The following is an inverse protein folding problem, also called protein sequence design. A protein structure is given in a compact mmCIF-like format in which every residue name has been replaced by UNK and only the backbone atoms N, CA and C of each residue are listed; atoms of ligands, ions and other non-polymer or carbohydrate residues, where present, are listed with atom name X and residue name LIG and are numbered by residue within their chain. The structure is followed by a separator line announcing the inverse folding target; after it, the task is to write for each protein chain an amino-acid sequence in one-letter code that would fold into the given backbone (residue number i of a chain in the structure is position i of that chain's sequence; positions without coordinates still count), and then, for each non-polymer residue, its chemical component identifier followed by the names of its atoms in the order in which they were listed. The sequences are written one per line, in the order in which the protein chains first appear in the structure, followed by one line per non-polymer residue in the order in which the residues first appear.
data_IF_097612394228
#
_entry.id   IF_097612394228
#
_cell.length_a   1.000
_cell.length_b   1.000
_cell.length_c   1.000
_cell.angle_alpha   90.00
_cell.angle_beta   90.00
_cell.angle_gamma   90.00
#
_symmetry.space_group_name_H-M   'P 1'
#
loop_
_entity.id
_entity.type
_entity.pdbx_description
1 polymer ?
#
# COMPACT_ATOMS: atom_id res chain seq x y z
N UNK A 1 15.93 -20.30 8.93
CA UNK A 1 15.53 -21.06 10.24
C UNK A 1 15.25 -22.53 9.34
N UNK A 2 15.54 -23.64 9.48
CA UNK A 2 15.15 -24.97 8.61
C UNK A 2 14.70 -25.55 10.17
N UNK A 3 13.58 -25.68 9.83
CA UNK A 3 12.42 -26.22 11.14
C UNK A 3 11.19 -25.06 11.50
N UNK A 4 10.27 -25.26 12.28
CA UNK A 4 9.07 -24.64 12.57
C UNK A 4 9.59 -23.27 13.24
N UNK A 5 9.08 -22.15 13.24
CA UNK A 5 8.33 -20.52 13.86
C UNK A 5 6.85 -20.66 14.13
N UNK A 6 7.26 -20.84 15.47
CA UNK A 6 5.43 -20.23 16.40
C UNK A 6 5.87 -18.63 17.47
N UNK A 7 5.67 -18.16 17.21
CA UNK A 7 5.30 -16.66 17.99
C UNK A 7 4.22 -16.27 18.26
N UNK A 8 3.79 -15.74 19.59
CA UNK A 8 2.36 -15.40 20.11
C UNK A 8 2.14 -14.13 18.83
N UNK A 9 3.40 -13.10 18.69
CA UNK A 9 2.95 -11.92 17.59
C UNK A 9 3.97 -11.33 16.99
N UNK A 10 4.28 -10.75 15.85
CA UNK A 10 5.52 -10.21 15.31
C UNK A 10 5.22 -8.61 15.21
N UNK A 11 6.24 -8.06 15.77
CA UNK A 11 6.54 -6.73 15.80
C UNK A 11 7.48 -6.17 14.72
N UNK A 12 7.55 -4.78 14.12
CA UNK A 12 8.39 -4.41 13.19
C UNK A 12 9.16 -3.42 13.74
N UNK A 13 9.48 -2.54 12.86
CA UNK A 13 9.41 -0.85 13.20
C UNK A 13 8.60 -0.24 13.73
N UNK A 14 8.49 1.11 14.43
CA UNK A 14 7.28 1.98 15.04
C UNK A 14 7.54 3.19 14.66
N UNK A 15 6.53 4.31 14.00
CA UNK A 15 6.83 5.48 13.98
C UNK A 15 5.04 6.05 14.58
N UNK A 16 5.61 7.18 15.76
CA UNK A 16 4.54 7.44 15.82
C UNK A 16 4.02 9.13 15.82
N UNK A 17 3.14 9.55 15.54
CA UNK A 17 2.31 10.44 15.37
C UNK A 17 1.33 10.98 16.38
N UNK A 18 1.39 11.43 17.51
CA UNK A 18 0.33 12.03 18.30
C UNK A 18 1.09 13.43 18.67
N UNK A 19 0.81 14.08 17.53
CA UNK A 19 0.24 15.59 17.51
C UNK A 19 -0.72 16.25 16.81
N UNK A 20 -0.78 17.14 16.93
CA UNK A 20 -2.37 17.41 16.23
C UNK A 20 -2.08 18.01 14.60
N UNK A 21 -0.66 17.90 14.30
CA UNK A 21 -0.19 18.23 12.70
C UNK A 21 0.04 16.90 11.90
N UNK A 22 -0.25 16.85 10.59
CA UNK A 22 -0.09 15.43 9.79
C UNK A 22 1.69 15.62 9.59
N UNK A 23 2.50 14.42 10.14
CA UNK A 23 3.72 14.59 10.07
C UNK A 23 4.45 14.13 9.07
N UNK A 24 5.80 14.27 8.35
CA UNK A 24 6.21 13.52 7.64
C UNK A 24 7.51 13.08 8.12
N UNK A 25 7.81 11.78 8.26
CA UNK A 25 8.82 10.62 8.86
C UNK A 25 9.67 9.91 7.87
N UNK A 26 10.96 10.08 7.69
CA UNK A 26 11.54 9.88 7.13
C UNK A 26 11.62 7.81 7.72
N UNK A 27 11.55 7.13 6.75
CA UNK A 27 11.27 5.56 7.47
C UNK A 27 12.78 5.10 7.68
N UNK A 28 13.72 4.93 6.34
CA UNK A 28 15.26 4.86 6.33
C UNK A 28 15.15 4.32 4.60
N UNK A 29 16.72 3.79 4.67
CA UNK A 29 17.18 4.02 3.15
C UNK A 29 17.17 2.10 3.05
N UNK A 30 16.61 1.56 1.92
CA UNK A 30 16.62 0.31 1.83
C UNK A 30 17.72 0.16 0.67
N UNK A 31 18.48 -1.16 0.62
CA UNK A 31 19.20 -1.17 -0.22
C UNK A 31 19.20 -2.71 -1.00
N UNK A 32 19.68 -2.95 -2.60
CA UNK A 32 19.04 -3.56 -3.71
C UNK A 32 20.40 -4.06 -4.24
N UNK A 33 21.26 -4.99 -3.39
CA UNK A 33 22.19 -5.74 -3.82
C UNK A 33 21.84 -6.19 -5.64
N UNK A 34 21.10 -6.84 -5.69
CA UNK A 34 20.87 -7.98 -7.13
C UNK A 34 19.40 -6.47 -7.99
N UNK A 35 20.01 -6.58 -9.47
CA UNK A 35 18.36 -6.17 -10.26
C UNK A 35 17.41 -7.60 -9.69
N UNK A 36 16.12 -6.74 -10.20
CA UNK A 36 14.92 -7.78 -9.73
C UNK A 36 14.42 -7.98 -8.27
N UNK A 37 15.31 -7.77 -7.73
CA UNK A 37 15.05 -7.38 -6.18
C UNK A 37 13.69 -6.96 -5.86
N UNK A 38 13.42 -7.31 -4.88
CA UNK A 38 11.61 -6.86 -4.60
C UNK A 38 12.03 -6.34 -2.98
N UNK A 39 11.37 -5.40 -2.29
CA UNK A 39 10.65 -4.81 -0.74
C UNK A 39 9.44 -5.08 -0.71
N UNK A 40 9.07 -5.02 0.11
CA UNK A 40 7.50 -5.18 -0.06
C UNK A 40 7.16 -4.40 1.81
N UNK A 41 7.07 -3.38 1.86
CA UNK A 41 6.88 -2.57 3.43
C UNK A 41 4.99 -2.22 3.64
N UNK A 42 4.99 -3.32 4.94
CA UNK A 42 3.69 -3.39 5.10
C UNK A 42 3.31 -2.41 6.29
N UNK A 43 2.58 -1.11 6.15
CA UNK A 43 2.29 -0.60 7.49
C UNK A 43 1.01 -0.48 8.02
N UNK A 44 0.89 -0.90 9.57
CA UNK A 44 -0.33 -1.38 10.01
C UNK A 44 -0.48 -0.16 10.94
N UNK A 45 -1.69 1.34 10.77
CA UNK A 45 -2.34 1.68 11.71
C UNK A 45 -3.08 2.48 11.37
N UNK A 46 -4.18 3.00 11.86
CA UNK A 46 -5.12 3.82 11.79
C UNK A 46 -5.33 4.55 11.91
N UNK A 47 -5.59 5.69 10.79
CA UNK A 47 -5.64 7.49 11.11
C UNK A 47 -6.15 8.27 12.30
N UNK A 48 -7.20 7.21 12.55
CA UNK A 48 -7.98 8.24 14.05
C UNK A 48 -8.48 7.21 15.25
N UNK A 49 -8.77 7.88 15.90
CA UNK A 49 -9.51 6.91 16.78
C UNK A 49 -10.96 6.79 16.50
N UNK A 50 -11.65 6.79 15.50
CA UNK A 50 -12.93 6.66 15.00
C UNK A 50 -13.53 5.36 15.29
N UNK A 51 -14.66 4.89 16.12
CA UNK A 51 -15.11 3.51 16.04
C UNK A 51 -15.70 3.82 14.99
N UNK A 52 -15.80 2.35 13.88
CA UNK A 52 -16.35 2.44 13.08
C UNK A 52 -17.49 1.79 13.20
N UNK A 53 -18.69 2.85 12.72
CA UNK A 53 -20.02 3.39 13.03
C UNK A 53 -20.68 3.61 11.22
N UNK A 54 -22.02 2.99 11.23
CA UNK A 54 -22.76 3.67 10.30
C UNK A 54 -22.49 2.60 8.74
N UNK A 55 -23.08 2.82 7.66
CA UNK A 55 -22.93 2.22 6.51
C UNK A 55 -20.96 2.53 5.84
N UNK A 56 -20.82 1.71 5.19
CA UNK A 56 -19.41 2.70 4.82
C UNK A 56 -19.88 2.84 2.93
N UNK A 57 -19.81 3.79 2.59
CA UNK A 57 -20.26 4.49 1.92
C UNK A 57 -19.08 4.36 0.45
N UNK A 58 -17.55 3.79 1.07
CA UNK A 58 -16.84 3.94 -0.46
C UNK A 58 -15.43 3.45 0.12
N UNK A 59 -14.55 2.27 -0.52
CA UNK A 59 -13.04 2.19 -0.15
C UNK A 59 -12.54 3.10 -0.13
N UNK A 60 -12.54 3.91 -0.34
CA UNK A 60 -11.21 5.21 0.18
C UNK A 60 -11.81 6.10 1.78
N UNK A 61 -13.19 6.26 1.98
CA UNK A 61 -14.06 6.69 2.76
C UNK A 61 -14.37 5.64 3.59
N UNK A 62 -13.73 4.67 4.34
CA UNK A 62 -13.76 3.69 5.41
C UNK A 62 -13.87 3.67 6.73
N UNK A 63 -14.50 3.92 7.57
CA UNK A 63 -14.26 3.87 8.80
C UNK A 63 -13.51 2.78 9.41
N UNK A 64 -12.26 2.25 9.57
CA UNK A 64 -11.99 1.22 10.06
C UNK A 64 -10.88 0.89 10.27
N UNK A 65 -9.89 -0.16 10.25
CA UNK A 65 -8.80 -0.19 10.75
C UNK A 65 -7.82 0.10 9.65
N UNK A 66 -6.52 0.43 9.44
CA UNK A 66 -5.97 0.70 8.31
C UNK A 66 -4.29 -0.28 8.13
N UNK A 67 -4.56 -0.37 6.00
CA UNK A 67 -2.90 -0.94 6.36
C UNK A 67 -2.56 -0.24 4.55
N UNK A 68 -1.08 0.14 4.86
CA UNK A 68 -0.62 0.71 3.32
C UNK A 68 0.82 -0.66 3.05
N UNK A 69 0.52 -0.62 1.60
CA UNK A 69 1.24 -2.16 1.37
C UNK A 69 1.94 -0.71 0.32
N UNK A 70 3.26 -0.56 0.78
CA UNK A 70 4.77 0.14 -0.54
C UNK A 70 5.41 -0.92 -1.31
N UNK A 71 5.08 -1.17 -2.26
CA UNK A 71 6.25 -2.42 -3.23
C UNK A 71 7.42 -1.68 -3.69
N UNK A 72 8.39 -1.69 -3.67
CA UNK A 72 9.50 -1.37 -4.53
C UNK A 72 10.34 -2.74 -4.93
N UNK A 73 10.77 -2.50 -6.03
CA UNK A 73 11.90 -3.13 -7.23
C UNK A 73 12.83 -2.42 -7.73
N UNK A 74 14.05 -2.83 -7.30
CA UNK A 74 15.29 -2.67 -8.21
C UNK A 74 14.91 -3.21 -10.36
N UNK A 75 14.80 -2.18 -10.78
CA UNK A 75 15.20 -2.73 -12.47
C UNK A 75 16.42 -1.81 -12.92
N UNK A 76 16.45 -1.45 -14.18
CA UNK A 76 17.13 -0.27 -13.97
C UNK A 76 17.64 0.75 -12.75
N UNK A 77 16.36 1.31 -12.39
CA UNK A 77 16.65 1.94 -11.12
C UNK A 77 15.60 1.28 -10.32
N UNK A 78 15.35 2.03 -8.70
CA UNK A 78 14.06 1.18 -7.78
C UNK A 78 12.63 2.29 -8.74
N UNK A 79 11.93 1.82 -8.57
CA UNK A 79 10.49 1.74 -9.01
C UNK A 79 9.73 1.25 -7.67
N UNK A 80 8.92 2.15 -7.59
CA UNK A 80 7.62 1.66 -6.15
C UNK A 80 6.01 1.84 -6.93
N UNK A 81 5.40 1.07 -6.18
CA UNK A 81 4.02 1.13 -6.44
C UNK A 81 2.98 0.84 -4.92
N UNK A 82 1.82 1.29 -4.54
CA UNK A 82 1.62 2.06 -3.32
C UNK A 82 -0.39 1.42 -3.04
N UNK A 83 -0.79 0.81 -2.53
CA UNK A 83 -1.89 0.61 -2.23
C UNK A 83 -2.76 0.83 -0.49
N UNK A 84 -3.95 1.03 -0.39
CA UNK A 84 -4.19 0.81 0.87
C UNK A 84 -5.28 0.00 1.74
N UNK A 85 -5.72 -0.11 2.12
CA UNK A 85 -6.78 -0.81 2.75
C UNK A 85 -7.56 0.19 4.56
N UNK A 86 -8.56 -0.78 3.98
CA UNK A 86 -9.50 0.40 5.32
C UNK A 86 -9.13 2.13 5.38
N UNK A 87 -9.12 2.43 6.31
CA UNK A 87 -8.66 3.42 6.72
C UNK A 87 -6.80 3.75 7.36
N UNK A 88 -5.87 3.88 6.64
CA UNK A 88 -4.71 3.96 7.21
C UNK A 88 -3.98 5.53 7.78
N UNK A 89 -3.36 5.33 8.67
CA UNK A 89 -2.73 6.62 9.28
C UNK A 89 -1.55 6.90 7.98
N UNK A 90 -1.16 6.35 7.17
CA UNK A 90 -0.51 7.06 5.97
C UNK A 90 -1.33 7.56 5.03
N UNK A 91 -1.06 9.27 5.04
CA UNK A 91 -1.65 10.00 3.86
C UNK A 91 -0.98 10.34 2.80
N UNK A 92 0.34 10.17 3.09
CA UNK A 92 1.00 10.25 1.51
C UNK A 92 2.33 9.24 1.52
N UNK A 93 2.92 8.93 0.40
CA UNK A 93 3.81 8.28 0.46
C UNK A 93 5.21 8.93 -0.51
N UNK A 94 6.13 9.08 -0.45
CA UNK A 94 7.48 9.36 -1.21
C UNK A 94 8.98 8.56 -1.22
N UNK A 95 9.26 8.39 -2.44
CA UNK A 95 10.35 7.49 -2.47
C UNK A 95 12.22 8.67 -3.02
N UNK A 96 13.18 8.51 -3.16
CA UNK A 96 13.71 8.48 -3.40
C UNK A 96 15.03 8.00 -4.04
N UNK A 97 15.52 8.28 -5.01
CA UNK A 97 16.83 7.04 -5.49
C UNK A 97 17.58 7.55 -4.68
N UNK A 98 19.00 6.90 -4.50
CA UNK A 98 20.08 6.97 -4.45
C UNK A 98 21.09 6.14 -4.74
N UNK A 99 21.29 6.90 -6.62
CA UNK A 99 22.20 5.93 -7.57
C UNK A 99 21.05 5.02 -8.01
N UNK A 100 21.44 3.63 -8.39
CA UNK A 100 20.85 2.49 -9.30
C UNK A 100 20.03 1.35 -8.16
N UNK A 101 20.83 1.62 -6.94
CA UNK A 101 21.03 0.35 -5.54
C UNK A 101 19.99 0.79 -4.32
N UNK A 102 20.11 2.18 -4.31
CA UNK A 102 19.53 2.59 -3.06
C UNK A 102 18.04 2.88 -3.26
N UNK A 103 17.36 2.97 -1.99
CA UNK A 103 15.91 3.88 -2.23
C UNK A 103 15.71 4.39 -0.74
N UNK A 104 15.58 5.82 0.17
CA UNK A 104 14.63 6.06 1.06
C UNK A 104 13.72 6.46 0.63
N UNK A 105 12.42 5.78 1.87
CA UNK A 105 11.39 5.94 2.04
C UNK A 105 10.58 6.96 3.06
N UNK A 106 9.93 8.00 2.39
CA UNK A 106 9.00 8.71 3.90
C UNK A 106 7.46 8.42 3.75
N UNK A 107 6.61 8.32 4.66
CA UNK A 107 5.53 8.79 4.80
C UNK A 107 5.20 9.72 5.97
N UNK A 108 3.65 10.52 4.80
CA UNK A 108 3.08 11.59 5.77
C UNK A 108 2.59 10.82 6.70
N UNK A 109 2.16 10.74 7.90
CA UNK A 109 1.33 10.26 9.24
C UNK A 109 0.34 11.16 9.38
N UNK A 110 -1.56 10.52 9.56
CA UNK A 110 -1.90 11.64 10.15
C UNK A 110 -1.75 12.49 11.58
N UNK A 111 -2.34 13.23 11.82
CA UNK A 111 -2.40 14.00 13.58
C UNK A 111 -2.54 13.30 13.91
N UNK A 112 -2.77 12.94 15.17
CA UNK A 112 -2.63 12.15 16.49
C UNK A 112 -3.59 10.21 16.09
N UNK A 113 -2.36 9.77 14.76
CA UNK A 113 -2.51 8.76 13.85
C UNK A 113 -2.13 7.19 15.08
N UNK A 114 -1.70 7.66 16.60
CA UNK A 114 -0.93 6.81 17.36
C UNK A 114 -0.02 6.12 16.61
N UNK A 115 0.37 5.08 17.09
CA UNK A 115 1.44 4.03 16.27
C UNK A 115 0.99 3.45 15.07
N UNK A 116 1.99 3.60 14.04
CA UNK A 116 2.18 2.85 13.22
C UNK A 116 3.16 2.34 12.97
N UNK A 117 3.25 0.36 13.02
CA UNK A 117 3.65 -0.27 13.12
C UNK A 117 4.42 -0.58 11.33
N UNK A 118 5.34 -1.37 11.25
CA UNK A 118 5.56 -1.38 9.69
C UNK A 118 6.58 -2.89 9.95
N UNK A 119 6.12 -3.99 8.84
CA UNK A 119 7.12 -5.10 8.87
C UNK A 119 7.68 -4.91 7.23
N UNK A 120 8.63 -5.86 7.12
CA UNK A 120 9.79 -5.62 5.84
C UNK A 120 9.41 -7.32 5.46
N UNK A 121 9.23 -7.28 4.61
CA UNK A 121 9.76 -8.69 3.29
C UNK A 121 10.70 -8.41 2.35
N UNK A 122 11.61 -9.16 1.86
CA UNK A 122 12.28 -9.04 0.57
C UNK A 122 12.69 -10.24 -0.04
N UNK A 123 12.93 -10.14 -1.33
CA UNK A 123 13.60 -11.59 -2.17
C UNK A 123 14.37 -11.22 -2.16
N UNK A 124 15.47 -10.09 -1.53
CA UNK A 124 16.80 -9.94 -1.59
C UNK A 124 18.02 -11.01 -0.92
N UNK A 125 19.11 -11.50 -1.08
CA UNK A 125 19.86 -12.02 -0.69
C UNK A 125 20.40 -11.67 0.81
N UNK A 126 20.46 -12.32 2.04
CA UNK A 126 20.43 -12.33 3.26
C UNK A 126 22.16 -12.25 3.58
N UNK A 127 22.90 -11.69 4.70
CA UNK A 127 23.87 -11.94 4.94
C UNK A 127 24.54 -13.27 4.53
N UNK A 128 24.10 -14.60 4.72
CA UNK A 128 24.07 -15.58 5.40
C UNK A 128 24.79 -16.15 3.50
N UNK A 129 23.37 -15.65 2.65
CA UNK A 129 23.99 -16.17 1.25
C UNK A 129 24.94 -15.10 0.12
N UNK A 130 25.94 -13.92 1.02
CA UNK A 130 26.54 -13.11 0.27
C UNK A 130 26.95 -12.43 1.20
N UNK A 131 28.51 -11.78 0.91
CA UNK A 131 29.09 -10.46 1.10
C UNK A 131 28.43 -9.01 1.30
N UNK A 132 27.91 -8.97 -0.06
CA UNK A 132 26.51 -7.97 -0.28
C UNK A 132 25.37 -7.69 -0.39
N UNK A 133 24.79 -7.99 0.83
CA UNK A 133 23.08 -8.22 1.49
C UNK A 133 22.59 -7.09 1.39
N UNK A 134 20.63 -7.84 1.13
CA UNK A 134 19.60 -6.63 1.42
C UNK A 134 20.04 -6.23 2.96
N UNK A 135 19.64 -4.91 2.75
CA UNK A 135 19.87 -4.06 4.20
C UNK A 135 18.67 -2.79 4.46
N UNK A 136 18.30 -3.14 5.18
CA UNK A 136 17.40 -1.69 5.53
C UNK A 136 17.77 -0.92 7.34
N UNK A 137 18.13 0.58 6.46
CA UNK A 137 18.86 1.24 7.32
C UNK A 137 17.57 2.24 7.97
N UNK A 138 17.16 1.22 8.81
CA UNK A 138 16.08 2.27 9.56
C UNK A 138 16.33 4.11 9.88
N UNK A 139 15.29 4.64 10.18
CA UNK A 139 15.61 5.83 10.90
C UNK A 139 14.72 6.89 11.33
N UNK A 140 13.41 6.65 11.18
CA UNK A 140 12.23 6.67 11.61
C UNK A 140 11.61 8.85 12.43
N UNK A 141 12.81 8.79 11.84
CA UNK A 141 13.09 10.12 12.45
C UNK A 141 11.45 11.17 11.50
N UNK A 142 11.15 12.27 12.20
CA UNK A 142 10.37 13.17 11.66
C UNK A 142 11.27 14.24 10.93
N UNK A 143 10.67 15.07 9.65
CA UNK A 143 11.31 15.46 8.66
C UNK A 143 11.09 17.17 9.29
N UNK A 144 11.65 17.69 9.28
CA UNK A 144 12.00 19.00 9.85
C UNK A 144 11.84 19.97 8.54
N UNK A 145 12.79 19.80 7.63
CA UNK A 145 12.69 20.17 6.37
C UNK A 145 12.18 19.47 5.26
N UNK A 146 10.83 19.90 4.69
CA UNK A 146 10.37 19.10 3.90
C UNK A 146 11.33 19.10 2.29
N UNK A 147 11.96 19.85 2.01
CA UNK A 147 12.60 20.55 0.74
C UNK A 147 13.49 19.01 1.08
N UNK A 148 13.91 18.29 1.64
CA UNK A 148 15.02 17.18 1.58
C UNK A 148 13.78 15.71 1.01
N UNK A 149 12.48 16.04 1.09
CA UNK A 149 11.34 14.51 0.81
C UNK A 149 11.80 14.78 -0.67
N UNK A 150 11.80 13.70 -1.87
CA UNK A 150 11.43 13.30 -2.69
C UNK A 150 10.57 13.59 -3.34
N UNK A 151 10.79 14.10 -4.71
CA UNK A 151 8.88 14.79 -5.30
C UNK A 151 8.70 13.70 -5.96
N UNK A 152 9.42 12.18 -5.70
CA UNK A 152 8.92 10.99 -6.15
C UNK A 152 7.74 10.06 -5.71
N UNK A 153 6.85 9.79 -6.33
CA UNK A 153 6.03 9.28 -5.80
C UNK A 153 5.21 7.71 -6.04
N UNK A 154 5.39 6.78 -5.13
CA UNK A 154 4.84 5.46 -5.66
C UNK A 154 3.61 6.13 -6.48
N UNK A 155 3.55 5.17 -7.88
CA UNK A 155 1.99 4.59 -8.46
C UNK A 155 1.07 3.59 -7.26
N UNK A 156 -0.10 4.83 -7.62
CA UNK A 156 -1.47 4.49 -6.85
C UNK A 156 -2.15 3.23 -7.40
N UNK A 157 -1.66 2.05 -7.30
CA UNK A 157 -2.02 0.90 -7.91
C UNK A 157 -2.59 -0.65 -7.19
N UNK A 158 -3.35 -1.19 -7.41
CA UNK A 158 -3.82 -2.31 -6.85
C UNK A 158 -4.06 -3.47 -8.21
N UNK A 159 -3.89 -4.82 -8.07
CA UNK A 159 -5.00 -5.71 -8.52
C UNK A 159 -4.41 -7.06 -8.00
N UNK A 160 -5.74 -7.31 -8.02
CA UNK A 160 -6.21 -8.65 -7.04
C UNK A 160 -6.65 -10.15 -8.18
N UNK A 161 -5.99 -10.56 -8.65
CA UNK A 161 -6.67 -11.95 -9.64
C UNK A 161 -5.80 -13.08 -10.00
N UNK A 162 -6.76 -13.80 -10.72
CA UNK A 162 -5.98 -15.19 -10.51
C UNK A 162 -5.51 -15.76 -11.92
N UNK A 163 -4.94 -14.43 -12.30
CA UNK A 163 -4.18 -14.75 -13.58
C UNK A 163 -4.86 -14.71 -15.00
N UNK A 164 -6.79 -14.56 -14.90
CA UNK A 164 -7.27 -14.60 -15.98
C UNK A 164 -8.66 -13.20 -15.62
N UNK A 165 -8.89 -13.59 -14.29
CA UNK A 165 -10.12 -12.79 -13.88
C UNK A 165 -9.37 -11.82 -12.64
N UNK A 166 -10.12 -10.53 -12.59
CA UNK A 166 -9.61 -9.88 -11.05
C UNK A 166 -10.33 -8.38 -11.56
N UNK A 167 -10.05 -8.25 -9.95
CA UNK A 167 -10.13 -6.38 -9.64
C UNK A 167 -8.98 -5.73 -9.57
N UNK A 168 -8.93 -4.31 -9.77
CA UNK A 168 -7.66 -3.27 -9.19
C UNK A 168 -8.32 -1.48 -9.34
N UNK A 169 -7.55 -1.11 -9.61
CA UNK A 169 -7.25 0.41 -9.31
C UNK A 169 -6.30 0.95 -9.55
N UNK A 170 -6.21 1.92 -11.12
CA UNK A 170 -5.15 2.96 -11.49
C UNK A 170 -4.76 3.70 -10.82
N UNK A 171 -4.02 4.65 -11.05
CA UNK A 171 -3.02 6.38 -10.96
C UNK A 171 -4.09 6.78 -11.41
N UNK A 172 -4.90 6.72 -12.04
CA UNK A 172 -6.25 7.87 -12.35
C UNK A 172 -7.02 7.56 -11.64
N UNK A 173 -7.60 7.26 -10.58
CA UNK A 173 -8.37 6.91 -9.46
C UNK A 173 -9.87 6.01 -10.20
N UNK A 174 -9.73 5.02 -11.49
CA UNK A 174 -10.83 4.25 -12.00
C UNK A 174 -10.33 2.76 -11.20
N UNK A 175 -11.31 2.32 -11.11
CA UNK A 175 -11.56 1.02 -11.17
C UNK A 175 -11.28 0.13 -12.28
N UNK A 176 -10.50 -0.90 -12.26
CA UNK A 176 -9.81 -1.59 -13.31
C UNK A 176 -10.80 -3.50 -12.96
N UNK A 177 -11.32 -4.11 -14.45
CA UNK A 177 -12.21 -5.30 -13.83
C UNK A 177 -11.62 -5.86 -15.28
N UNK A 178 -10.97 -7.31 -15.15
CA UNK A 178 -10.99 -7.90 -16.20
C UNK A 178 -11.50 -9.30 -15.85
N UNK A 179 -12.52 -10.24 -16.60
CA UNK A 179 -13.25 -11.12 -16.74
C UNK A 179 -13.74 -11.08 -18.13
N UNK A 180 -14.05 -12.43 -18.55
CA UNK A 180 -14.42 -13.07 -20.16
C UNK A 180 -15.47 -12.28 -20.56
N UNK A 181 -15.69 -11.87 -21.86
CA UNK A 181 -16.53 -11.16 -22.69
C UNK A 181 -17.69 -12.38 -22.12
N UNK A 182 -18.58 -11.10 -22.36
CA UNK A 182 -20.34 -11.80 -22.08
C UNK A 182 -20.96 -11.66 -23.21
N UNK A 183 -21.86 -12.22 -23.83
CA UNK A 183 -22.75 -12.46 -25.12
C UNK A 183 -23.63 -12.58 -24.86
N UNK A 184 -24.56 -11.60 -24.56
CA UNK A 184 -26.30 -12.17 -24.41
C UNK A 184 -26.91 -12.27 -25.17
N UNK A 185 -27.75 -13.32 -25.39
CA UNK A 185 -28.79 -13.28 -25.63
C UNK A 185 -29.82 -12.61 -26.12
N UNK A 186 -30.09 -11.70 -24.94
CA UNK A 186 -31.07 -10.60 -24.97
C UNK A 186 -30.53 -9.78 -24.82
N UNK A 187 -30.46 -8.56 -25.87
CA UNK A 187 -29.50 -7.24 -25.83
C UNK A 187 -30.47 -6.30 -25.35
N UNK A 188 -31.69 -6.47 -25.81
CA UNK A 188 -33.14 -5.34 -25.41
C UNK A 188 -33.41 -4.85 -24.03
N UNK A 189 -33.40 -5.45 -23.33
CA UNK A 189 -33.62 -5.50 -22.09
C UNK A 189 -33.05 -6.38 -20.70
N UNK A 190 -32.35 -5.85 -19.40
CA UNK A 190 -31.67 -6.34 -18.35
C UNK A 190 -32.27 -7.75 -17.55
N UNK A 191 -31.65 -9.02 -17.58
CA UNK A 191 -32.56 -9.75 -17.30
C UNK A 191 -32.82 -9.75 -15.56
N UNK A 192 -31.86 -8.54 -14.55
CA UNK A 192 -31.83 -8.05 -13.68
C UNK A 192 -30.98 -6.88 -13.02
N UNK A 193 -30.87 -6.48 -11.89
CA UNK A 193 -30.12 -5.46 -11.28
C UNK A 193 -29.83 -6.36 -9.60
N UNK A 194 -28.21 -5.51 -9.84
CA UNK A 194 -27.47 -5.76 -8.49
C UNK A 194 -27.01 -4.87 -7.91
N UNK A 195 -27.49 -4.49 -6.63
CA UNK A 195 -26.92 -3.16 -5.30
C UNK A 195 -25.68 -3.25 -5.33
N UNK A 196 -25.11 -1.79 -6.51
CA UNK A 196 -23.58 -1.58 -5.70
C UNK A 196 -23.59 0.02 -5.70
N UNK A 197 -22.89 -0.45 -4.34
CA UNK A 197 -22.10 1.40 -4.09
C UNK A 197 -21.33 1.85 -5.11
N UNK A 198 -21.38 3.16 -5.56
CA UNK A 198 -20.77 3.69 -6.32
C UNK A 198 -20.71 4.87 -5.89
N UNK A 199 -19.53 5.37 -5.06
CA UNK A 199 -19.44 6.83 -4.72
C UNK A 199 -20.00 7.78 -3.61
N UNK A 200 -20.76 6.58 -2.82
CA UNK A 200 -21.39 6.66 -1.52
C UNK A 200 -22.89 6.77 -2.28
N UNK A 201 -23.51 6.22 -3.74
CA UNK A 201 -24.88 6.34 -3.57
C UNK A 201 -24.96 4.68 -3.75
N UNK A 202 -26.24 3.79 -3.29
CA UNK A 202 -26.12 2.54 -4.18
C UNK A 202 -27.44 2.75 -5.57
N UNK A 203 -26.29 2.27 -6.39
CA UNK A 203 -26.88 2.22 -8.00
C UNK A 203 -27.30 0.81 -8.19
N UNK A 204 -28.29 0.71 -8.97
CA UNK A 204 -28.69 -0.81 -9.58
C UNK A 204 -27.82 -0.96 -10.57
N UNK A 205 -27.12 -1.51 -10.96
CA UNK A 205 -26.09 -2.10 -11.96
C UNK A 205 -26.75 -3.68 -12.31
N UNK A 206 -27.27 -3.26 -13.59
CA UNK A 206 -28.00 -4.38 -14.75
C UNK A 206 -26.86 -5.15 -15.28
N UNK A 207 -27.19 -6.60 -15.22
CA UNK A 207 -26.72 -7.69 -15.98
C UNK A 207 -28.03 -8.54 -16.86
N UNK A 208 -27.65 -8.73 -18.00
CA UNK A 208 -28.15 -9.41 -19.17
C UNK A 208 -27.92 -11.13 -18.97
N UNK A 209 -28.29 -11.67 -19.66
CA UNK A 209 -28.12 -13.38 -19.89
C UNK A 209 -27.01 -13.81 -20.17
#
# INVERSE_FOLDING_TARGET
MTGSLRAGYYSGYKVVNNTDTDNWYRLGQLYFPAPNQQWVMELIGKADATTPSGTAGSPVNVVGTGKTLINLQRLETVWADAYHMGQPSVLDIRYGRVGTTYAVIWVKLRANSGETMFNLKTTGPTRFDTGSCSLFQADMSVVTDITKISNLKPAARFGMHNGLAGIGANEKGVVTLATAAGTPTNKTAPTGFVLININGVDRKVPYYD
#
